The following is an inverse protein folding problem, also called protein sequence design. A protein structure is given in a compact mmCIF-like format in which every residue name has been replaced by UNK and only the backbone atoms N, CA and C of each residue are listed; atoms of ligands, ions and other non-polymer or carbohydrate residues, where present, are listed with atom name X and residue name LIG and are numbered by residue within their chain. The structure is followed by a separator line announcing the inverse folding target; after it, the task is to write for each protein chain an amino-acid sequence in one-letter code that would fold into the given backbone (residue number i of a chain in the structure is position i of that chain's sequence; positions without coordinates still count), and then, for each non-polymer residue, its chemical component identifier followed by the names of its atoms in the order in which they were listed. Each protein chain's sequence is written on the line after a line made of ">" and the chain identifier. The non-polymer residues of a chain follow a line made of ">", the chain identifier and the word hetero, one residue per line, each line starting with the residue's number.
data_IF_624444234429
#
_entry.id   IF_624444234429
#
_cell.length_a   1.000
_cell.length_b   1.000
_cell.length_c   1.000
_cell.angle_alpha   90.00
_cell.angle_beta   90.00
_cell.angle_gamma   90.00
#
_symmetry.space_group_name_H-M   'P 1'
#
loop_
_entity.id
_entity.type
_entity.pdbx_description
1 polymer ?
#
# COMPACT_ATOMS: atom_id res chain seq x y z
N UNK A 1 -17.88 -14.67 27.97
CA UNK A 1 -16.60 -15.42 28.27
C UNK A 1 -15.85 -15.19 27.20
N UNK A 2 -14.66 -14.47 27.24
CA UNK A 2 -13.08 -14.67 26.27
C UNK A 2 -13.04 -15.55 25.42
N UNK A 3 -12.99 -16.60 26.37
CA UNK A 3 -12.66 -18.01 26.21
C UNK A 3 -13.27 -18.80 25.08
N UNK A 4 -14.39 -18.70 24.81
CA UNK A 4 -15.46 -18.87 23.82
C UNK A 4 -15.49 -18.45 22.53
N UNK A 5 -14.81 -16.89 22.24
CA UNK A 5 -14.78 -16.33 21.12
C UNK A 5 -12.82 -16.44 20.68
N UNK A 6 -12.59 -16.72 21.56
CA UNK A 6 -10.84 -17.20 21.31
C UNK A 6 -10.92 -18.46 20.74
N UNK A 7 -11.76 -19.53 21.29
CA UNK A 7 -11.48 -20.85 20.55
C UNK A 7 -12.36 -20.91 18.95
N UNK A 8 -12.91 -20.10 18.81
CA UNK A 8 -14.51 -19.71 17.84
C UNK A 8 -13.22 -19.33 16.40
N UNK A 9 -12.23 -18.08 16.81
CA UNK A 9 -11.45 -17.34 16.54
C UNK A 9 -10.46 -18.34 15.80
N UNK A 10 -9.75 -19.02 16.79
CA UNK A 10 -8.69 -20.24 16.54
C UNK A 10 -9.03 -21.29 15.50
N UNK A 11 -10.54 -21.77 15.63
CA UNK A 11 -11.12 -22.65 14.62
C UNK A 11 -10.89 -22.13 13.25
N UNK A 12 -11.77 -21.09 12.77
CA UNK A 12 -11.62 -19.93 11.86
C UNK A 12 -10.48 -20.01 11.12
N UNK A 13 -9.30 -19.54 12.13
CA UNK A 13 -7.80 -19.05 11.29
C UNK A 13 -7.29 -20.79 11.14
N UNK A 14 -7.61 -21.68 11.67
CA UNK A 14 -7.20 -22.85 11.41
C UNK A 14 -7.87 -23.54 9.99
N UNK A 15 -8.88 -23.41 10.15
CA UNK A 15 -9.75 -23.64 8.79
C UNK A 15 -9.48 -22.72 7.52
N UNK A 16 -9.07 -21.79 7.72
CA UNK A 16 -9.11 -20.72 6.59
C UNK A 16 -7.41 -20.86 5.81
N UNK A 17 -6.49 -20.91 7.41
CA UNK A 17 -4.80 -21.82 6.31
C UNK A 17 -5.13 -22.93 5.57
N UNK A 18 -6.09 -23.98 6.28
CA UNK A 18 -5.94 -25.10 5.31
C UNK A 18 -6.19 -25.02 3.96
N UNK A 19 -7.41 -24.19 3.85
CA UNK A 19 -8.16 -23.72 2.82
C UNK A 19 -7.42 -23.11 1.37
N UNK A 20 -6.26 -21.84 2.32
CA UNK A 20 -5.15 -21.33 1.73
C UNK A 20 -4.02 -21.94 0.81
N UNK A 21 -3.82 -23.06 1.62
CA UNK A 21 -2.90 -24.15 1.90
C UNK A 21 -3.42 -25.02 0.89
N UNK A 22 -4.24 -25.39 0.68
CA UNK A 22 -4.90 -26.35 -0.56
C UNK A 22 -4.94 -25.63 -1.90
N UNK A 23 -5.37 -24.26 -1.77
CA UNK A 23 -5.35 -23.55 -3.05
C UNK A 23 -3.88 -23.24 -3.83
N UNK A 24 -3.39 -22.94 -2.52
CA UNK A 24 -1.57 -22.67 -2.99
C UNK A 24 -0.56 -23.96 -3.52
N UNK A 25 -0.79 -25.47 -2.67
CA UNK A 25 -0.73 -26.58 -3.32
C UNK A 25 -1.12 -26.86 -4.95
N UNK A 26 -2.54 -26.46 -4.60
CA UNK A 26 -3.35 -26.75 -6.51
C UNK A 26 -2.46 -26.37 -7.27
N UNK A 27 -2.27 -24.39 -6.70
CA UNK A 27 -1.75 -24.17 -7.50
C UNK A 27 -0.20 -24.00 -8.60
N UNK A 28 0.72 -24.65 -7.36
CA UNK A 28 1.99 -24.33 -7.22
C UNK A 28 2.02 -26.62 -8.35
N UNK A 29 0.78 -27.23 -8.37
CA UNK A 29 0.93 -28.38 -9.11
C UNK A 29 0.74 -28.20 -10.19
N UNK A 30 -0.20 -27.15 -10.62
CA UNK A 30 -0.66 -26.58 -12.11
C UNK A 30 0.62 -25.62 -12.59
N UNK A 31 1.25 -24.63 -11.69
CA UNK A 31 1.68 -23.57 -12.50
C UNK A 31 3.16 -23.70 -11.84
N UNK A 32 3.73 -24.74 -10.64
CA UNK A 32 4.85 -24.26 -10.25
C UNK A 32 6.20 -24.85 -11.05
N UNK A 33 5.76 -25.10 -12.21
CA UNK A 33 6.99 -24.59 -13.13
C UNK A 33 7.62 -23.73 -13.86
N UNK A 34 8.80 -23.21 -14.22
CA UNK A 34 9.47 -22.34 -14.49
C UNK A 34 10.43 -22.69 -15.96
N UNK A 35 10.11 -22.07 -16.93
CA UNK A 35 10.82 -21.67 -17.97
C UNK A 35 12.25 -20.73 -18.64
N UNK A 36 13.00 -21.42 -19.02
CA UNK A 36 14.39 -21.19 -18.34
C UNK A 36 15.01 -20.67 -20.36
N UNK A 37 15.24 -19.72 -21.18
CA UNK A 37 15.49 -19.73 -22.26
C UNK A 37 17.09 -20.16 -22.37
N UNK A 38 17.19 -21.59 -22.89
CA UNK A 38 18.68 -21.73 -22.58
C UNK A 38 18.94 -22.07 -24.23
N UNK A 39 20.40 -22.19 -24.83
CA UNK A 39 20.96 -22.32 -26.20
C UNK A 39 21.37 -23.48 -25.73
N UNK A 40 20.98 -24.59 -26.80
CA UNK A 40 21.70 -25.88 -26.83
C UNK A 40 22.54 -25.60 -27.75
N UNK A 41 23.73 -26.04 -27.42
CA UNK A 41 25.09 -25.89 -27.85
C UNK A 41 25.60 -27.25 -28.44
N UNK A 42 25.72 -27.95 -29.64
CA UNK A 42 26.31 -29.25 -29.98
C UNK A 42 27.54 -28.78 -30.91
N UNK A 43 28.78 -29.64 -30.72
CA UNK A 43 29.93 -29.54 -31.28
C UNK A 43 30.41 -30.95 -31.32
N UNK A 44 30.67 -31.30 -32.23
CA UNK A 44 31.29 -32.50 -33.50
C UNK A 44 32.35 -32.77 -32.08
N UNK A 45 33.10 -33.77 -31.92
CA UNK A 45 34.11 -34.56 -31.65
C UNK A 45 34.52 -35.03 -32.70
N UNK A 46 36.08 -33.98 -33.50
CA UNK A 46 36.77 -34.49 -34.75
C UNK A 46 37.79 -35.96 -33.69
N UNK A 47 37.63 -37.27 -34.63
CA UNK A 47 38.45 -37.95 -33.75
C UNK A 47 40.67 -37.73 -34.60
N UNK A 48 41.40 -37.94 -34.32
CA UNK A 48 42.67 -37.27 -34.22
C UNK A 48 42.90 -37.61 -35.26
N UNK A 49 43.04 -37.49 -36.62
CA UNK A 49 43.69 -38.03 -38.19
C UNK A 49 45.28 -38.69 -38.18
N UNK A 50 46.09 -38.67 -36.84
CA UNK A 50 46.85 -39.61 -36.88
C UNK A 50 47.69 -39.86 -35.42
N UNK A 51 47.66 -41.02 -34.44
CA UNK A 51 48.12 -41.15 -33.25
C UNK A 51 49.38 -40.54 -33.12
N UNK A 52 50.47 -40.21 -33.62
CA UNK A 52 51.51 -40.08 -33.61
C UNK A 52 52.05 -37.93 -33.12
N UNK A 53 50.56 -37.56 -33.68
CA UNK A 53 50.85 -36.04 -33.66
C UNK A 53 50.34 -35.59 -32.68
N UNK A 54 50.33 -36.08 -31.36
CA UNK A 54 50.06 -35.61 -30.02
C UNK A 54 50.64 -34.59 -29.80
N UNK A 55 52.12 -34.62 -30.30
CA UNK A 55 53.61 -33.58 -30.45
C UNK A 55 53.52 -32.63 -31.02
N UNK A 56 52.50 -32.73 -31.75
CA UNK A 56 52.44 -31.26 -32.84
C UNK A 56 51.32 -30.33 -32.30
N UNK A 57 50.78 -30.66 -31.63
CA UNK A 57 49.77 -29.31 -30.96
C UNK A 57 50.54 -28.94 -29.55
N UNK A 58 50.92 -27.75 -29.81
CA UNK A 58 51.55 -27.07 -28.86
C UNK A 58 50.56 -25.43 -28.59
N UNK A 59 50.96 -24.61 -27.49
CA UNK A 59 50.51 -23.88 -26.99
C UNK A 59 50.07 -23.06 -28.73
N UNK A 60 51.12 -22.88 -29.68
CA UNK A 60 51.08 -21.67 -30.60
C UNK A 60 50.07 -22.69 -31.75
N UNK A 61 49.98 -24.26 -31.61
CA UNK A 61 48.92 -24.79 -32.46
C UNK A 61 47.76 -25.52 -31.91
N UNK A 62 47.14 -25.11 -31.38
CA UNK A 62 46.07 -25.55 -31.11
C UNK A 62 44.97 -26.68 -31.86
N UNK A 63 44.49 -27.90 -30.97
CA UNK A 63 43.65 -28.76 -31.87
C UNK A 63 42.20 -27.50 -32.50
N UNK A 64 41.71 -26.77 -32.74
CA UNK A 64 41.07 -25.85 -33.42
C UNK A 64 41.23 -25.93 -34.65
N UNK A 65 40.27 -25.94 -35.57
CA UNK A 65 40.81 -25.55 -36.80
C UNK A 65 40.91 -24.33 -37.43
N UNK A 66 41.13 -23.80 -38.27
CA UNK A 66 41.40 -21.95 -38.16
C UNK A 66 40.36 -21.21 -38.76
N UNK A 67 39.35 -21.62 -38.26
CA UNK A 67 38.49 -20.63 -38.01
C UNK A 67 38.52 -19.68 -37.04
N UNK A 68 37.71 -18.53 -37.07
CA UNK A 68 37.77 -17.23 -36.26
C UNK A 68 37.50 -18.22 -34.75
N UNK A 69 38.58 -17.18 -33.73
CA UNK A 69 38.53 -17.51 -32.46
C UNK A 69 37.49 -17.06 -31.97
N UNK A 70 36.05 -17.74 -32.66
CA UNK A 70 34.37 -17.17 -31.71
C UNK A 70 33.89 -18.36 -30.78
N UNK A 71 33.49 -18.11 -29.96
CA UNK A 71 32.50 -19.48 -29.18
C UNK A 71 31.41 -19.64 -29.99
N UNK A 72 30.81 -20.64 -29.82
CA UNK A 72 30.08 -21.35 -30.98
C UNK A 72 28.66 -20.63 -30.67
N UNK A 73 28.63 -20.51 -29.00
CA UNK A 73 27.31 -19.64 -28.48
C UNK A 73 27.19 -18.37 -29.58
N UNK A 74 27.90 -17.81 -30.09
CA UNK A 74 28.13 -16.14 -30.82
C UNK A 74 27.64 -16.72 -32.09
N UNK A 75 27.97 -17.68 -32.62
CA UNK A 75 27.64 -18.08 -34.22
C UNK A 75 26.22 -19.10 -34.32
N UNK A 76 25.48 -19.48 -33.34
CA UNK A 76 24.69 -20.21 -33.09
C UNK A 76 23.53 -19.60 -33.73
N UNK A 77 22.55 -19.75 -34.39
CA UNK A 77 21.34 -19.38 -34.98
C UNK A 77 20.55 -19.27 -33.78
N UNK A 78 19.51 -18.36 -34.23
CA UNK A 78 18.21 -17.84 -33.23
C UNK A 78 17.26 -19.15 -32.83
N UNK A 79 17.23 -19.84 -34.04
CA UNK A 79 16.92 -20.83 -33.72
C UNK A 79 17.17 -22.25 -32.81
N UNK A 80 18.26 -22.06 -31.91
CA UNK A 80 18.82 -22.71 -30.94
C UNK A 80 18.44 -22.68 -29.69
N UNK A 81 17.75 -21.40 -29.69
CA UNK A 81 17.03 -21.18 -28.34
C UNK A 81 16.19 -21.91 -28.17
N UNK A 82 15.98 -23.05 -26.82
CA UNK A 82 15.29 -23.95 -26.46
C UNK A 82 14.69 -23.81 -25.36
N UNK A 83 13.25 -24.13 -24.93
CA UNK A 83 13.17 -24.03 -23.45
C UNK A 83 13.14 -24.62 -22.31
N UNK A 84 13.91 -24.96 -21.53
CA UNK A 84 14.13 -25.72 -20.26
C UNK A 84 13.50 -25.74 -19.10
N UNK A 85 12.57 -26.25 -19.01
CA UNK A 85 11.39 -26.61 -17.86
C UNK A 85 12.01 -27.16 -16.58
N UNK A 86 12.27 -26.78 -15.31
CA UNK A 86 12.52 -26.55 -14.12
C UNK A 86 10.93 -26.37 -13.30
N UNK A 87 10.89 -27.49 -12.28
CA UNK A 87 10.06 -27.17 -11.36
C UNK A 87 10.88 -26.38 -9.96
N UNK A 88 10.05 -25.44 -9.47
CA UNK A 88 10.34 -24.08 -8.45
C UNK A 88 10.50 -24.80 -7.24
N UNK A 89 11.19 -24.55 -6.08
CA UNK A 89 10.86 -25.61 -4.72
C UNK A 89 9.38 -24.75 -4.23
N UNK A 90 8.82 -25.33 -3.22
CA UNK A 90 7.91 -25.01 -3.34
C UNK A 90 7.59 -23.67 -2.30
N UNK A 91 8.58 -23.28 -1.69
CA UNK A 91 8.71 -22.25 -0.42
C UNK A 91 8.95 -21.29 -1.43
N UNK A 92 9.92 -21.24 -2.28
CA UNK A 92 10.25 -20.39 -3.51
C UNK A 92 9.32 -19.86 -4.19
N UNK A 93 8.18 -20.79 -4.67
CA UNK A 93 6.87 -20.57 -5.09
C UNK A 93 5.70 -19.65 -4.50
N UNK A 94 6.15 -20.29 -3.30
CA UNK A 94 5.10 -19.07 -1.91
C UNK A 94 5.88 -17.94 -2.12
N UNK A 95 6.89 -17.35 -1.64
CA UNK A 95 7.55 -15.71 -1.74
C UNK A 95 7.32 -15.12 -3.49
N UNK A 96 7.67 -16.10 -4.43
CA UNK A 96 7.41 -15.31 -5.88
C UNK A 96 5.95 -14.82 -6.06
N UNK A 97 5.32 -15.96 -5.54
CA UNK A 97 3.29 -15.28 -5.24
C UNK A 97 3.17 -14.19 -4.31
N UNK A 98 3.95 -13.94 -3.07
CA UNK A 98 3.28 -13.56 -2.10
C UNK A 98 4.31 -11.69 -2.94
N UNK A 99 5.20 -11.78 -3.25
CA UNK A 99 5.64 -10.86 -3.97
C UNK A 99 5.29 -9.86 -4.69
N UNK A 100 4.73 -10.86 -6.03
CA UNK A 100 3.56 -10.09 -6.64
C UNK A 100 2.35 -10.00 -6.30
N UNK A 101 1.31 -10.39 -5.06
CA UNK A 101 0.41 -9.63 -4.40
C UNK A 101 0.53 -8.70 -3.65
N UNK A 102 2.09 -8.63 -3.17
CA UNK A 102 2.43 -7.97 -2.27
C UNK A 102 2.41 -6.59 -2.76
N UNK A 103 3.27 -6.78 -4.21
CA UNK A 103 3.25 -5.42 -4.91
C UNK A 103 2.20 -4.40 -5.40
N UNK A 104 1.39 -5.24 -5.48
CA UNK A 104 -0.21 -5.08 -5.94
C UNK A 104 -0.95 -4.22 -4.68
N UNK A 105 -0.60 -4.79 -3.43
CA UNK A 105 -1.55 -4.60 -2.29
C UNK A 105 -0.81 -3.03 -2.19
N UNK A 106 0.58 -3.36 -1.91
CA UNK A 106 1.40 -2.40 -1.60
C UNK A 106 1.18 -0.75 -2.28
N UNK A 107 1.23 -0.98 -3.61
CA UNK A 107 0.82 0.32 -4.56
C UNK A 107 -0.33 0.64 -4.15
N UNK A 108 -1.72 -0.29 -4.33
CA UNK A 108 -2.89 0.17 -3.77
C UNK A 108 -2.85 1.30 -2.25
N UNK A 109 -2.45 0.56 -1.53
CA UNK A 109 -2.63 0.94 -0.15
C UNK A 109 -1.63 1.92 0.63
N UNK A 110 -0.19 1.22 0.35
CA UNK A 110 1.16 2.00 0.76
C UNK A 110 1.11 3.41 -0.39
N UNK A 111 0.53 2.76 -1.91
CA UNK A 111 0.69 4.88 -2.69
C UNK A 111 -0.66 5.53 -1.57
N UNK A 112 -1.81 5.18 -1.84
CA UNK A 112 -2.61 5.84 -1.04
C UNK A 112 -2.39 6.88 0.11
N UNK A 113 -2.06 5.39 1.35
CA UNK A 113 -1.63 6.12 2.71
C UNK A 113 -0.41 6.46 2.81
N UNK A 114 0.59 6.80 1.65
CA UNK A 114 1.92 7.65 2.02
C UNK A 114 1.28 9.02 1.13
N UNK A 115 0.41 8.94 0.29
CA UNK A 115 -0.10 10.26 -0.78
C UNK A 115 -0.82 11.17 0.35
N UNK A 116 -1.91 10.10 1.27
CA UNK A 116 -2.48 11.14 2.07
C UNK A 116 -1.97 12.00 2.96
N UNK A 117 -0.65 11.94 3.46
CA UNK A 117 -0.03 12.90 4.88
C UNK A 117 0.24 14.14 3.75
N UNK A 118 0.87 13.98 2.37
CA UNK A 118 1.17 15.61 1.96
C UNK A 118 0.04 16.40 1.74
N UNK A 119 -1.07 15.72 0.65
CA UNK A 119 -2.22 16.36 0.67
C UNK A 119 -2.78 16.77 1.68
N UNK A 120 -3.12 16.00 2.81
CA UNK A 120 -3.70 16.61 4.05
C UNK A 120 -3.14 17.74 4.67
N UNK A 121 -1.78 18.16 3.99
CA UNK A 121 -1.27 19.20 4.58
C UNK A 121 -1.37 20.42 3.69
N UNK A 122 -1.12 20.11 2.54
CA UNK A 122 -1.10 21.18 1.54
C UNK A 122 -2.64 21.33 1.92
N UNK A 123 -3.99 20.52 1.76
CA UNK A 123 -5.56 20.81 2.26
C UNK A 123 -5.27 21.64 3.18
N UNK A 124 -4.52 21.50 4.82
CA UNK A 124 -4.61 22.38 5.68
C UNK A 124 -4.25 24.07 5.45
N UNK A 125 -3.60 24.13 4.29
CA UNK A 125 -2.79 25.32 3.77
C UNK A 125 -3.34 26.25 3.29
N UNK A 126 -4.42 25.45 2.27
CA UNK A 126 -5.42 26.34 1.27
C UNK A 126 -6.60 26.51 2.20
N UNK A 127 -6.99 25.72 2.57
CA UNK A 127 -8.24 25.85 3.79
C UNK A 127 -8.12 27.10 4.79
N UNK A 128 -6.49 27.33 5.30
CA UNK A 128 -6.39 28.40 6.27
C UNK A 128 -7.64 29.33 6.80
N UNK A 129 -8.04 29.81 7.68
CA UNK A 129 -7.95 30.84 8.24
C UNK A 129 -7.49 32.20 7.11
N UNK A 130 -8.20 33.37 6.46
CA UNK A 130 -7.62 34.64 6.38
C UNK A 130 -7.56 35.78 7.14
N UNK A 131 -8.80 36.11 7.76
CA UNK A 131 -8.89 36.89 8.52
C UNK A 131 -8.98 36.88 9.84
N UNK A 132 -8.52 37.62 10.93
CA UNK A 132 -9.08 37.48 12.34
C UNK A 132 -10.47 38.31 12.27
N UNK A 133 -11.29 37.33 12.84
CA UNK A 133 -12.80 37.58 13.18
C UNK A 133 -12.99 38.73 14.81
N UNK A 134 -13.69 39.76 13.76
CA UNK A 134 -14.03 40.46 15.28
C UNK A 134 -14.88 40.12 16.42
N UNK A 135 -14.30 40.91 17.63
CA UNK A 135 -15.37 40.47 18.68
C UNK A 135 -17.02 39.82 18.54
N UNK A 136 -17.32 40.85 18.15
CA UNK A 136 -19.05 40.75 17.72
C UNK A 136 -19.82 39.59 16.81
N UNK A 137 -18.91 39.41 15.87
CA UNK A 137 -19.01 38.01 14.72
C UNK A 137 -18.71 36.86 14.90
N UNK A 138 -17.66 36.51 15.84
CA UNK A 138 -16.89 35.57 16.89
C UNK A 138 -18.80 35.23 17.96
N UNK A 139 -19.12 36.04 19.00
CA UNK A 139 -20.35 36.28 19.34
C UNK A 139 -21.35 35.28 18.61
N UNK A 140 -21.41 35.93 17.52
CA UNK A 140 -23.16 35.39 16.54
C UNK A 140 -22.43 34.43 16.16
N UNK A 141 -21.67 33.97 15.50
CA UNK A 141 -21.08 32.63 14.98
C UNK A 141 -21.14 31.75 15.62
N UNK A 142 -20.01 31.60 17.29
CA UNK A 142 -20.36 31.26 18.16
C UNK A 142 -21.90 30.70 19.04
N UNK A 143 -22.93 31.36 18.86
CA UNK A 143 -24.50 31.52 19.62
C UNK A 143 -25.23 30.13 18.30
N UNK A 144 -24.61 30.70 16.86
CA UNK A 144 -25.57 29.82 15.79
C UNK A 144 -24.91 28.36 15.83
N UNK A 145 -23.53 28.05 16.23
CA UNK A 145 -22.99 27.00 16.48
C UNK A 145 -23.50 26.12 18.01
N UNK A 146 -23.45 26.83 18.49
CA UNK A 146 -24.41 26.09 20.07
C UNK A 146 -25.79 26.17 19.88
N UNK A 147 -26.43 26.83 18.83
CA UNK A 147 -27.75 26.49 18.60
C UNK A 147 -27.93 24.95 17.72
N UNK A 148 -26.87 24.64 16.81
CA UNK A 148 -26.78 23.26 15.84
C UNK A 148 -26.44 22.53 17.02
N UNK A 149 -25.87 22.54 17.91
CA UNK A 149 -24.76 21.43 18.69
C UNK A 149 -26.07 21.14 19.52
N UNK A 150 -27.51 22.16 19.86
CA UNK A 150 -28.11 21.86 20.99
C UNK A 150 -29.74 21.00 19.89
N UNK A 151 -29.91 21.41 18.74
CA UNK A 151 -30.38 20.27 18.12
C UNK A 151 -29.77 19.09 17.75
N UNK A 152 -28.79 18.94 17.60
CA UNK A 152 -27.90 17.83 17.60
C UNK A 152 -27.99 17.18 18.50
N UNK A 153 -27.88 17.11 19.77
CA UNK A 153 -27.75 17.01 21.49
C UNK A 153 -29.25 16.10 21.66
N UNK A 154 -30.25 16.98 20.88
CA UNK A 154 -31.69 16.45 20.87
C UNK A 154 -31.83 15.19 19.98
N UNK A 155 -31.72 15.61 19.05
CA UNK A 155 -31.88 14.08 17.98
C UNK A 155 -30.76 13.20 18.52
N UNK A 156 -29.73 13.31 19.50
CA UNK A 156 -28.84 11.88 19.32
C UNK A 156 -29.68 11.36 21.03
N UNK A 157 -30.50 12.29 21.40
CA UNK A 157 -30.81 11.85 22.61
C UNK A 157 -32.20 10.91 22.52
N UNK A 158 -33.08 11.58 21.29
CA UNK A 158 -34.05 10.87 20.36
C UNK A 158 -33.76 9.21 20.03
N UNK A 159 -32.69 9.59 19.60
CA UNK A 159 -31.84 8.09 18.73
C UNK A 159 -31.53 6.83 19.76
N UNK A 160 -31.22 7.52 21.21
CA UNK A 160 -30.61 6.55 22.26
C UNK A 160 -32.15 6.40 22.82
N UNK A 161 -33.12 7.08 23.02
CA UNK A 161 -34.25 6.66 23.22
C UNK A 161 -34.79 5.32 22.40
N UNK A 162 -34.98 5.59 21.49
CA UNK A 162 -35.49 4.69 20.41
C UNK A 162 -34.30 3.37 20.02
N UNK A 163 -32.94 3.36 20.85
CA UNK A 163 -31.82 2.63 21.17
C UNK A 163 -32.73 1.73 22.62
N UNK A 164 -33.28 1.89 23.55
CA UNK A 164 -33.47 1.71 24.84
C UNK A 164 -34.99 0.99 24.64
N UNK A 165 -36.12 1.37 23.65
CA UNK A 165 -37.24 0.57 22.89
C UNK A 165 -36.69 -0.21 21.92
N UNK A 166 -35.68 -0.98 21.98
CA UNK A 166 -35.27 -2.48 21.32
C UNK A 166 -35.16 -2.59 19.48
N UNK A 167 -35.46 -1.24 18.95
CA UNK A 167 -35.85 -0.85 17.84
C UNK A 167 -34.15 -0.79 17.22
N UNK A 168 -33.24 -1.78 17.20
CA UNK A 168 -32.04 -1.66 16.68
C UNK A 168 -31.99 -2.45 15.30
N UNK A 169 -32.61 -1.35 14.04
CA UNK A 169 -32.56 -2.11 13.00
C UNK A 169 -31.57 -0.88 12.08
N UNK A 170 -31.67 -1.36 10.86
CA UNK A 170 -30.71 -0.76 9.81
C UNK A 170 -30.95 0.60 9.51
N UNK A 171 -32.27 1.13 9.78
CA UNK A 171 -32.17 2.54 9.65
C UNK A 171 -31.94 3.53 10.86
N UNK A 172 -31.68 2.82 12.35
CA UNK A 172 -31.15 3.54 13.33
C UNK A 172 -29.64 3.37 13.26
N UNK A 173 -28.63 2.62 12.90
CA UNK A 173 -27.49 2.67 12.53
C UNK A 173 -27.37 3.56 11.08
N UNK A 174 -28.26 3.90 10.38
CA UNK A 174 -27.98 5.09 9.13
C UNK A 174 -27.77 6.17 10.05
N UNK A 175 -29.28 6.54 11.20
CA UNK A 175 -29.50 7.86 11.68
C UNK A 175 -28.36 7.96 12.80
N UNK A 176 -27.92 6.91 13.06
CA UNK A 176 -26.53 7.31 14.40
C UNK A 176 -25.09 7.67 13.49
N UNK A 177 -25.12 7.30 12.50
CA UNK A 177 -23.91 7.50 11.58
C UNK A 177 -24.43 8.92 11.04
N UNK A 178 -25.75 9.34 10.34
CA UNK A 178 -25.50 10.67 10.13
C UNK A 178 -25.50 11.85 11.05
N UNK A 179 -26.07 11.23 12.43
CA UNK A 179 -25.56 12.43 13.50
C UNK A 179 -23.78 12.69 14.14
N UNK A 180 -23.72 11.31 13.98
CA UNK A 180 -22.02 10.91 14.40
C UNK A 180 -21.30 12.00 13.01
N UNK A 181 -21.76 11.99 12.10
CA UNK A 181 -21.42 12.85 10.65
C UNK A 181 -21.27 14.30 11.06
N UNK A 182 -22.18 14.79 11.24
CA UNK A 182 -22.69 16.08 11.40
C UNK A 182 -22.19 16.47 12.93
N UNK A 183 -21.90 15.68 13.71
CA UNK A 183 -20.96 15.98 15.27
C UNK A 183 -19.54 16.36 14.51
N UNK A 184 -19.16 15.73 13.92
CA UNK A 184 -17.67 15.28 13.03
C UNK A 184 -17.56 16.99 12.54
N UNK A 185 -18.37 17.44 11.71
CA UNK A 185 -18.58 18.94 10.99
C UNK A 185 -18.58 19.70 12.26
N UNK A 186 -19.71 19.55 12.78
CA UNK A 186 -19.59 20.41 14.37
C UNK A 186 -18.14 20.59 14.94
N UNK A 187 -17.40 19.53 15.05
CA UNK A 187 -16.51 19.64 15.89
C UNK A 187 -15.27 20.80 14.99
N UNK A 188 -15.07 20.53 13.89
CA UNK A 188 -14.47 21.03 12.96
C UNK A 188 -14.64 22.33 12.81
N UNK A 189 -15.76 23.17 12.11
CA UNK A 189 -16.51 24.41 12.63
C UNK A 189 -16.20 24.55 13.93
N UNK A 190 -16.23 24.19 15.43
CA UNK A 190 -15.59 24.91 16.49
C UNK A 190 -14.42 24.94 16.11
N UNK A 191 -13.74 23.96 16.28
CA UNK A 191 -12.22 24.57 16.09
C UNK A 191 -11.55 24.92 14.91
N UNK A 192 -12.25 25.57 13.93
CA UNK A 192 -11.71 26.71 13.34
C UNK A 192 -12.29 27.74 13.81
N UNK A 193 -13.38 27.98 14.62
CA UNK A 193 -13.39 29.26 15.29
C UNK A 193 -12.96 29.72 16.39
N UNK A 194 -12.42 28.48 16.82
CA UNK A 194 -10.93 28.86 18.25
C UNK A 194 -10.12 29.17 17.77
N UNK A 195 -9.85 28.83 16.51
CA UNK A 195 -8.52 29.06 15.58
C UNK A 195 -8.45 30.92 14.64
N UNK A 196 -9.31 30.93 14.60
CA UNK A 196 -9.65 32.63 14.27
C UNK A 196 -9.81 33.42 15.45
N UNK A 197 -9.72 33.01 16.65
CA UNK A 197 -10.03 34.08 17.88
C UNK A 197 -8.83 34.01 19.16
N UNK A 198 -8.02 34.06 18.92
CA UNK A 198 -6.74 33.61 19.56
C UNK A 198 -7.43 34.42 21.02
N UNK A 199 -7.68 33.77 22.12
CA UNK A 199 -7.85 34.05 23.44
C UNK A 199 -6.92 34.37 24.25
N UNK A 200 -6.10 35.35 24.60
CA UNK A 200 -5.07 36.06 24.96
C UNK A 200 -4.78 37.48 24.90
N UNK A 201 -3.62 38.03 25.98
CA UNK A 201 -2.97 39.56 26.26
C UNK A 201 -2.12 39.44 24.35
N UNK A 202 -1.64 38.38 23.81
CA UNK A 202 -0.93 38.61 22.96
C UNK A 202 -1.27 38.02 21.79
N UNK A 203 -2.52 38.33 21.30
CA UNK A 203 -3.54 37.67 20.00
C UNK A 203 -2.65 37.99 18.82
N UNK A 204 -1.99 38.58 18.79
CA UNK A 204 -1.10 38.88 17.05
C UNK A 204 0.24 38.20 17.32
N UNK A 205 0.64 37.91 18.04
CA UNK A 205 1.93 36.41 18.49
C UNK A 205 1.52 35.52 17.84
N UNK A 206 0.46 34.92 18.87
CA UNK A 206 -0.37 33.64 18.88
C UNK A 206 -0.85 33.34 17.05
N UNK A 207 -1.38 34.33 16.48
CA UNK A 207 -1.57 34.75 14.98
C UNK A 207 -0.77 34.37 14.11
N UNK A 208 0.50 35.28 14.45
CA UNK A 208 1.89 34.84 13.44
C UNK A 208 2.50 33.45 13.67
N UNK A 209 2.22 32.75 15.03
CA UNK A 209 2.52 31.07 14.89
C UNK A 209 1.74 30.55 14.12
N UNK A 210 0.52 30.47 14.27
CA UNK A 210 -0.40 29.70 13.68
C UNK A 210 0.01 29.94 12.26
N UNK A 211 -0.17 31.28 11.59
CA UNK A 211 0.36 31.43 10.06
C UNK A 211 1.70 30.58 10.02
N UNK A 212 3.14 30.76 10.80
CA UNK A 212 4.02 30.36 10.50
C UNK A 212 4.07 28.88 10.55
N UNK A 213 2.85 28.31 11.52
CA UNK A 213 2.65 26.44 11.55
C UNK A 213 2.24 26.25 9.90
N UNK A 214 1.13 26.67 9.57
CA UNK A 214 0.77 26.64 8.83
C UNK A 214 1.35 26.61 7.05
N UNK A 215 2.43 27.47 7.13
CA UNK A 215 3.67 27.51 6.18
C UNK A 215 4.41 26.33 6.34
N UNK A 216 4.76 26.20 7.58
CA UNK A 216 5.30 24.77 8.03
C UNK A 216 4.70 23.61 7.54
N UNK A 217 3.57 23.09 7.59
CA UNK A 217 2.67 22.62 7.05
C UNK A 217 2.73 22.49 5.40
N UNK A 218 2.94 23.32 4.84
CA UNK A 218 3.04 23.35 2.92
C UNK A 218 4.54 23.18 2.94
N UNK A 219 5.21 23.64 3.74
CA UNK A 219 6.61 22.90 3.31
C UNK A 219 7.11 21.71 3.49
N UNK A 220 6.61 21.18 4.76
CA UNK A 220 6.50 19.65 4.94
C UNK A 220 5.55 18.51 4.14
N UNK A 221 4.87 19.10 3.57
CA UNK A 221 3.84 18.27 2.14
C UNK A 221 4.31 18.72 0.63
N UNK A 222 5.04 19.94 0.77
CA UNK A 222 5.49 19.81 -0.61
C UNK A 222 7.48 18.84 -0.68
N UNK A 223 7.63 18.94 0.54
CA UNK A 223 9.11 17.81 0.02
C UNK A 223 8.68 16.45 0.66
N UNK A 224 7.68 16.24 1.69
CA UNK A 224 7.31 15.09 1.73
C UNK A 224 6.21 14.28 0.71
#
# INVERSE_FOLDING_TARGET
>A
SVGKRLKSALIWVVASAVVCGLVLGILYALIGKVDFTVRHLSSSVQAFPNPNQFGAFTSGQPCIAPLTRQCSANTAPPNSQTTWTMRATFPEYVVALATIVGSVLFTIFGGVGIACLPLSLIFSFVRRPKAVITRSQYIKEATELGKKAKELKKAAEALHQEERSGNKGRKWRKNVKAVEKELLLLENDMNALEEMYPQGEKAEATWAFTVLAYIGKLIFGIVG
#
